data_IF_079843316556
#
_entry.id   IF_079843316556
#
_cell.length_a   1.000
_cell.length_b   1.000
_cell.length_c   1.000
_cell.angle_alpha   90.00
_cell.angle_beta   90.00
_cell.angle_gamma   90.00
#
_symmetry.space_group_name_H-M   'P 1'
#
loop_
_entity.id
_entity.type
_entity.pdbx_description
1 polymer ?
#
# COMPACT_ATOMS: atom_id res chain seq x y z
N UNK A 1 -32.95 2.39 20.69
CA UNK A 1 -33.46 3.30 21.24
C UNK A 1 -32.61 4.38 22.13
N UNK A 2 -32.24 5.16 21.12
CA UNK A 2 -31.23 6.02 21.52
C UNK A 2 -31.53 7.08 22.63
N UNK A 3 -30.77 7.21 24.03
CA UNK A 3 -31.15 8.44 25.07
C UNK A 3 -30.44 9.89 24.56
N UNK A 4 -32.08 10.51 24.58
CA UNK A 4 -31.06 12.26 24.49
C UNK A 4 -31.10 12.53 25.88
N UNK A 5 -30.15 12.76 26.36
CA UNK A 5 -29.92 14.11 27.30
C UNK A 5 -29.88 14.99 27.12
N UNK A 6 -31.13 16.03 27.46
CA UNK A 6 -31.42 17.66 27.74
C UNK A 6 -30.44 17.63 28.69
N UNK A 7 -29.57 18.96 28.34
CA UNK A 7 -29.43 20.42 29.30
C UNK A 7 -29.25 21.19 29.18
N UNK A 8 -29.90 22.54 29.42
CA UNK A 8 -29.51 23.24 30.54
C UNK A 8 -29.31 24.97 29.29
N UNK A 9 -30.11 25.84 28.93
CA UNK A 9 -29.36 27.12 28.71
C UNK A 9 -28.56 27.56 29.98
N UNK A 10 -27.54 28.36 29.30
CA UNK A 10 -27.61 29.97 29.64
C UNK A 10 -25.81 30.32 29.13
N UNK A 11 -26.00 31.62 28.72
CA UNK A 11 -24.71 32.28 28.62
C UNK A 11 -24.15 32.32 26.86
N UNK A 12 -24.19 33.47 26.73
CA UNK A 12 -24.00 33.77 25.09
C UNK A 12 -22.17 33.94 25.23
N UNK A 13 -21.46 33.48 24.07
CA UNK A 13 -20.25 33.74 23.42
C UNK A 13 -19.86 32.29 23.37
N UNK A 14 -19.98 31.21 22.90
CA UNK A 14 -19.44 30.13 22.14
C UNK A 14 -19.86 30.02 20.85
N UNK A 15 -20.07 31.01 19.75
CA UNK A 15 -20.12 30.65 18.17
C UNK A 15 -18.77 31.03 18.08
N UNK A 16 -17.79 29.28 18.01
CA UNK A 16 -16.77 29.25 17.11
C UNK A 16 -15.96 27.49 17.21
N UNK A 17 -16.63 26.76 17.84
CA UNK A 17 -15.74 25.44 17.83
C UNK A 17 -17.24 24.40 17.80
N UNK A 18 -17.65 24.31 16.73
CA UNK A 18 -18.58 23.20 16.66
C UNK A 18 -17.67 22.04 16.41
N UNK A 19 -17.33 21.23 17.11
CA UNK A 19 -16.29 19.67 17.10
C UNK A 19 -16.59 19.12 16.01
N UNK A 20 -16.52 18.79 14.83
CA UNK A 20 -16.79 18.16 13.79
C UNK A 20 -17.35 16.73 14.93
N UNK A 21 -18.56 15.97 14.28
CA UNK A 21 -18.35 14.59 14.91
C UNK A 21 -16.99 13.53 14.63
N UNK A 22 -16.51 13.12 15.58
CA UNK A 22 -14.96 12.47 15.74
C UNK A 22 -15.68 11.07 15.03
N UNK A 23 -14.98 10.95 13.41
CA UNK A 23 -15.09 9.66 13.00
C UNK A 23 -14.31 8.62 13.50
N UNK A 24 -14.33 7.58 12.98
CA UNK A 24 -13.57 6.26 13.39
C UNK A 24 -12.19 6.45 11.83
N UNK A 25 -12.15 7.03 11.31
CA UNK A 25 -11.21 7.11 10.25
C UNK A 25 -10.57 8.34 10.75
N UNK A 26 -11.29 9.85 11.30
CA UNK A 26 -10.54 10.75 11.63
C UNK A 26 -9.39 10.42 13.03
N UNK A 27 -9.94 9.20 14.06
CA UNK A 27 -8.99 8.68 14.90
C UNK A 27 -7.89 7.72 14.41
N UNK A 28 -8.12 6.93 13.44
CA UNK A 28 -6.80 5.99 12.57
C UNK A 28 -6.01 6.64 12.30
N UNK A 29 -6.40 7.99 11.40
CA UNK A 29 -5.49 9.15 10.42
C UNK A 29 -5.01 9.29 11.71
N UNK A 30 -5.00 10.19 12.83
CA UNK A 30 -4.57 10.61 13.93
C UNK A 30 -4.01 9.69 14.64
N UNK A 31 -3.96 9.08 14.66
CA UNK A 31 -3.03 7.77 15.13
C UNK A 31 -1.68 7.44 14.50
N UNK A 32 -2.20 7.17 13.35
CA UNK A 32 -1.03 7.17 12.35
C UNK A 32 0.15 8.05 12.21
N UNK A 33 -0.45 9.42 11.91
CA UNK A 33 0.26 10.69 12.21
C UNK A 33 0.88 10.38 14.06
N UNK A 34 0.75 10.70 14.70
CA UNK A 34 1.38 10.29 16.05
C UNK A 34 2.29 9.41 16.25
N UNK A 35 2.04 8.12 15.41
CA UNK A 35 2.87 6.77 15.53
C UNK A 35 4.23 7.54 14.33
N UNK A 36 4.03 8.20 13.70
CA UNK A 36 5.23 8.48 12.98
C UNK A 36 6.54 9.82 13.86
N UNK A 37 6.02 9.69 14.94
CA UNK A 37 6.66 11.10 15.89
C UNK A 37 7.82 10.41 16.53
N UNK A 38 9.18 10.63 16.04
CA UNK A 38 10.13 10.27 16.48
C UNK A 38 10.84 10.82 18.53
N UNK A 39 9.73 10.36 19.08
CA UNK A 39 9.46 9.86 20.39
C UNK A 39 10.51 9.11 21.25
N UNK A 40 11.52 9.42 21.48
CA UNK A 40 12.61 8.42 22.55
C UNK A 40 12.46 7.84 23.39
N UNK A 41 11.50 6.73 22.93
CA UNK A 41 10.62 5.82 23.97
C UNK A 41 11.50 4.29 24.14
N UNK A 42 11.40 3.46 25.57
CA UNK A 42 12.19 2.52 25.53
C UNK A 42 11.92 1.43 24.83
N UNK A 43 12.83 0.23 24.56
CA UNK A 43 12.91 -0.95 23.91
C UNK A 43 11.53 -1.63 23.71
N UNK A 44 10.88 -1.74 25.04
CA UNK A 44 9.58 -2.40 25.16
C UNK A 44 8.37 -1.69 24.77
N UNK A 45 8.68 -0.77 24.70
CA UNK A 45 7.24 0.63 23.81
C UNK A 45 7.40 -0.03 22.59
N UNK A 46 8.72 -0.06 21.99
CA UNK A 46 8.84 -0.03 20.49
C UNK A 46 8.15 -1.10 19.65
N UNK A 47 8.07 -2.73 20.23
CA UNK A 47 7.65 -3.33 19.47
C UNK A 47 5.70 -3.42 19.90
N UNK A 48 5.42 -3.01 21.12
CA UNK A 48 3.67 -2.57 21.52
C UNK A 48 3.18 -1.47 20.67
N UNK A 49 4.30 -0.41 20.20
CA UNK A 49 3.74 0.47 19.44
C UNK A 49 3.82 0.06 17.70
N UNK A 50 4.72 -0.78 17.99
CA UNK A 50 4.69 -1.68 16.08
C UNK A 50 3.24 -2.28 15.76
N UNK A 51 2.99 -3.16 17.30
CA UNK A 51 1.74 -3.91 17.11
C UNK A 51 0.33 -3.26 16.97
N UNK A 52 0.47 -1.84 17.69
CA UNK A 52 -0.63 -0.75 17.30
C UNK A 52 -0.74 -0.27 15.82
N UNK A 53 0.07 0.19 15.73
CA UNK A 53 0.23 0.62 14.12
C UNK A 53 0.07 -0.55 13.59
N UNK A 54 0.20 -1.53 13.28
CA UNK A 54 -0.29 -2.82 12.00
C UNK A 54 -1.59 -2.55 12.34
N UNK A 55 -2.43 -2.84 14.09
CA UNK A 55 -3.86 -3.27 14.17
C UNK A 55 -4.30 -1.85 13.27
N UNK A 56 -3.79 -0.65 13.94
CA UNK A 56 -4.57 0.88 13.51
C UNK A 56 -4.81 0.44 11.84
N UNK A 57 -3.27 0.27 11.34
CA UNK A 57 -3.37 0.04 9.62
C UNK A 57 -4.89 -0.96 9.16
N UNK A 58 -4.48 -1.86 9.63
CA UNK A 58 -5.40 -3.07 9.23
C UNK A 58 -7.32 -2.31 9.62
N UNK A 59 -7.29 -1.96 10.61
CA UNK A 59 -8.31 -1.55 10.70
C UNK A 59 -8.86 -0.94 9.96
N UNK A 60 -8.41 0.32 9.74
CA UNK A 60 -8.39 1.39 8.13
C UNK A 60 -8.50 1.19 6.78
N UNK A 61 -7.96 -0.06 6.28
CA UNK A 61 -8.07 -0.85 5.38
C UNK A 61 -9.33 -1.66 5.68
N UNK A 62 -9.92 -2.13 6.28
CA UNK A 62 -11.18 -2.93 6.41
C UNK A 62 -12.00 -1.89 6.55
N UNK A 63 -11.77 -0.10 6.89
CA UNK A 63 -13.03 0.87 7.02
C UNK A 63 -12.92 1.19 5.27
N UNK A 64 -11.65 1.62 4.69
CA UNK A 64 -11.60 2.15 3.77
C UNK A 64 -12.03 1.02 2.58
N UNK A 65 -11.98 0.11 2.51
CA UNK A 65 -12.01 -1.36 1.56
C UNK A 65 -13.40 -0.94 1.00
N UNK A 66 -14.45 -0.71 -0.15
CA UNK A 66 -15.47 -0.86 -0.29
C UNK A 66 -16.53 0.35 0.19
N UNK A 67 -15.98 1.31 0.94
CA UNK A 67 -16.28 2.16 1.73
C UNK A 67 -16.16 3.98 0.84
N UNK A 68 -16.58 4.18 0.19
CA UNK A 68 -16.60 5.75 -0.58
C UNK A 68 -16.78 6.86 -0.23
N UNK A 69 -17.64 6.91 1.02
CA UNK A 69 -17.57 7.84 2.29
C UNK A 69 -16.37 8.02 2.79
N UNK A 70 -16.57 7.02 3.33
CA UNK A 70 -14.74 6.99 4.21
C UNK A 70 -13.60 7.19 3.44
N UNK A 71 -13.06 6.75 2.26
CA UNK A 71 -12.38 6.81 1.23
C UNK A 71 -12.37 7.88 1.09
N UNK A 72 -13.29 9.09 0.99
CA UNK A 72 -13.51 10.66 0.87
C UNK A 72 -12.90 11.33 1.71
N UNK A 73 -13.92 10.55 3.08
CA UNK A 73 -12.93 11.47 4.30
C UNK A 73 -11.78 11.65 4.59
N UNK A 74 -11.26 9.96 4.13
CA UNK A 74 -9.93 9.71 4.45
C UNK A 74 -8.91 10.34 3.66
N UNK A 75 -9.00 10.31 1.96
CA UNK A 75 -8.67 11.74 1.05
C UNK A 75 -8.31 13.38 1.78
N UNK A 76 -9.55 13.99 1.98
CA UNK A 76 -9.83 15.07 2.95
C UNK A 76 -9.06 15.58 4.14
N UNK A 77 -8.77 14.15 4.95
CA UNK A 77 -7.78 14.33 5.92
C UNK A 77 -6.38 14.68 6.43
N UNK A 78 -6.15 14.54 4.28
CA UNK A 78 -4.77 14.33 4.15
C UNK A 78 -4.18 12.72 4.75
N UNK A 79 -4.59 11.45 4.38
CA UNK A 79 -4.68 10.32 4.81
C UNK A 79 -3.37 9.46 4.17
N UNK A 80 -3.50 10.05 2.57
CA UNK A 80 -2.71 9.42 1.74
C UNK A 80 -1.07 9.49 1.94
N UNK A 81 -1.01 11.05 2.25
CA UNK A 81 0.26 11.68 2.87
C UNK A 81 0.40 11.49 4.01
N UNK A 82 -0.26 10.70 5.31
CA UNK A 82 -0.05 10.23 6.76
C UNK A 82 0.38 8.82 6.58
N UNK A 83 0.18 8.23 5.28
CA UNK A 83 0.22 6.80 5.26
C UNK A 83 1.77 6.84 5.03
N UNK A 84 2.29 7.74 3.50
CA UNK A 84 3.34 7.43 2.93
C UNK A 84 4.43 8.18 4.02
N UNK A 85 3.85 9.43 4.99
CA UNK A 85 5.27 9.64 6.28
C UNK A 85 5.07 8.65 7.29
N UNK A 86 4.30 7.99 7.38
CA UNK A 86 4.57 6.75 8.30
C UNK A 86 5.15 5.25 7.81
N UNK A 87 5.01 5.16 6.74
CA UNK A 87 6.25 4.08 5.86
C UNK A 87 7.45 4.40 6.29
N UNK A 88 8.26 3.19 6.87
CA UNK A 88 9.37 3.52 7.01
C UNK A 88 10.29 2.58 6.12
N UNK A 89 11.04 2.23 5.13
CA UNK A 89 10.99 1.53 3.91
C UNK A 89 12.28 0.40 4.71
N UNK A 90 12.26 0.23 5.29
CA UNK A 90 13.40 -0.45 6.79
C UNK A 90 13.77 -1.99 6.50
N UNK A 91 14.82 -1.96 6.84
CA UNK A 91 15.39 -3.31 7.21
C UNK A 91 14.94 -4.59 8.42
N UNK A 92 13.46 -4.10 8.99
CA UNK A 92 13.22 -4.79 9.87
C UNK A 92 11.93 -5.62 9.32
N UNK A 93 11.68 -6.70 10.06
CA UNK A 93 10.02 -7.57 9.68
C UNK A 93 9.09 -6.68 9.50
N UNK A 94 9.02 -6.21 11.15
CA UNK A 94 7.28 -5.31 11.15
C UNK A 94 7.66 -3.90 10.08
N UNK A 95 8.57 -3.37 9.98
CA UNK A 95 8.54 -2.15 8.89
C UNK A 95 7.95 -2.69 7.46
N UNK A 96 9.00 -4.03 7.29
CA UNK A 96 8.41 -4.19 6.13
C UNK A 96 7.16 -4.68 5.85
N UNK A 97 6.34 -5.10 6.81
CA UNK A 97 5.27 -5.26 6.98
C UNK A 97 4.12 -4.89 7.06
N UNK A 98 4.73 -3.62 7.87
CA UNK A 98 3.95 -2.17 7.50
C UNK A 98 3.47 -1.43 6.94
N UNK A 99 4.80 -1.24 5.36
CA UNK A 99 5.43 -0.95 4.40
C UNK A 99 4.08 -1.81 3.30
N UNK A 100 4.47 -2.78 3.01
CA UNK A 100 3.36 -4.06 2.22
C UNK A 100 1.76 -3.61 2.86
N UNK A 101 1.61 -3.53 3.99
CA UNK A 101 0.11 -3.00 4.31
C UNK A 101 -0.42 -1.24 4.20
N UNK A 102 0.47 -1.09 3.70
CA UNK A 102 0.28 0.76 3.44
C UNK A 102 0.13 1.00 1.79
N UNK A 103 0.94 0.16 1.20
CA UNK A 103 0.99 0.54 -0.19
C UNK A 103 -0.30 -0.81 -0.47
N UNK A 104 -0.73 -1.87 0.33
CA UNK A 104 -2.03 -2.36 -0.40
C UNK A 104 -3.23 -1.73 0.32
N UNK A 105 -3.15 -0.85 0.97
CA UNK A 105 -4.33 0.16 1.08
C UNK A 105 -4.72 0.59 0.27
N UNK A 106 -3.44 1.40 -0.46
CA UNK A 106 -3.47 2.83 -1.57
C UNK A 106 -4.07 1.71 -2.79
N UNK A 107 -3.49 0.42 -2.91
CA UNK A 107 -3.51 -0.09 -4.43
C UNK A 107 -5.45 -1.00 -4.32
N UNK A 108 -5.65 -1.06 -3.17
CA UNK A 108 -7.35 -1.35 -3.05
C UNK A 108 -8.49 -0.72 -3.37
N UNK A 109 -7.79 0.71 -2.86
CA UNK A 109 -8.84 1.70 -3.08
C UNK A 109 -8.60 2.22 -4.19
N UNK A 110 -7.83 2.30 -4.97
CA UNK A 110 -7.36 2.76 -6.71
C UNK A 110 -8.03 1.27 -7.02
N UNK A 111 -8.20 0.00 -7.07
CA UNK A 111 -8.48 -0.76 -7.95
C UNK A 111 -10.36 -0.77 -7.82
N UNK A 112 -10.77 -0.50 -6.46
CA UNK A 112 -12.06 -0.50 -6.04
C UNK A 112 -12.73 1.16 -6.97
N UNK A 113 -12.04 2.09 -6.95
CA UNK A 113 -12.01 3.23 -7.32
C UNK A 113 -12.50 3.18 -9.19
N UNK A 114 -11.92 2.53 -10.07
CA UNK A 114 -11.96 1.75 -11.12
C UNK A 114 -12.46 1.16 -11.42
N UNK A 115 -12.82 0.47 -10.65
CA UNK A 115 -14.74 -0.56 -11.12
C UNK A 115 -15.04 -0.46 -10.75
N UNK A 116 -15.38 0.24 -9.44
CA UNK A 116 -17.09 0.45 -8.86
C UNK A 116 -17.24 2.16 -8.98
N UNK A 117 -16.25 3.17 -9.18
CA UNK A 117 -16.35 4.43 -8.36
C UNK A 117 -17.37 5.20 -9.30
N UNK A 118 -17.75 5.42 -10.65
CA UNK A 118 -18.95 5.87 -11.34
C UNK A 118 -20.09 5.10 -10.91
N UNK A 119 -20.04 4.13 -10.84
CA UNK A 119 -21.33 3.02 -10.45
C UNK A 119 -22.04 3.50 -9.04
N UNK A 120 -21.05 4.00 -8.22
CA UNK A 120 -21.88 4.27 -7.00
C UNK A 120 -21.90 5.84 -6.91
N UNK A 121 -22.29 6.65 -7.88
CA UNK A 121 -22.53 8.36 -8.05
C UNK A 121 -21.35 8.95 -7.71
N UNK A 122 -20.55 8.19 -8.20
CA UNK A 122 -19.04 9.83 -8.43
C UNK A 122 -19.26 10.59 -9.70
N UNK A 123 -18.76 11.56 -10.12
CA UNK A 123 -18.08 11.95 -11.26
C UNK A 123 -17.20 11.21 -11.87
N UNK A 124 -16.81 11.46 -13.14
CA UNK A 124 -15.04 10.82 -13.51
C UNK A 124 -14.12 11.49 -13.12
N UNK A 125 -14.78 13.20 -12.85
CA UNK A 125 -13.51 13.73 -12.31
C UNK A 125 -13.12 13.59 -11.04
N UNK A 126 -14.26 13.20 -10.24
CA UNK A 126 -14.11 13.01 -8.76
C UNK A 126 -13.76 11.30 -8.14
N UNK A 127 -13.55 10.33 -9.20
CA UNK A 127 -12.75 9.39 -9.17
C UNK A 127 -11.40 9.58 -9.50
N UNK A 128 -10.88 10.19 -10.73
CA UNK A 128 -9.54 10.86 -10.99
C UNK A 128 -8.92 11.67 -10.30
N UNK A 129 -9.79 12.65 -9.34
CA UNK A 129 -9.15 13.15 -8.14
C UNK A 129 -8.56 12.39 -7.03
N UNK A 130 -9.29 11.66 -6.71
CA UNK A 130 -8.98 10.45 -5.71
C UNK A 130 -8.49 9.16 -6.36
N UNK A 131 -8.33 8.89 -6.88
CA UNK A 131 -7.06 8.40 -7.51
C UNK A 131 -5.59 9.02 -7.71
N UNK A 132 -5.07 10.01 -8.26
CA UNK A 132 -4.47 10.61 -8.24
C UNK A 132 -3.70 11.19 -7.00
N UNK A 133 -4.75 11.09 -5.72
CA UNK A 133 -3.96 11.10 -4.24
C UNK A 133 -2.82 9.72 -4.19
N UNK A 134 -3.48 8.86 -4.87
CA UNK A 134 -2.95 7.78 -4.34
C UNK A 134 -1.50 7.26 -5.48
N UNK A 135 -1.82 7.83 -6.80
CA UNK A 135 -0.52 8.02 -7.50
C UNK A 135 0.64 8.86 -7.66
N UNK A 136 0.69 9.76 -7.14
CA UNK A 136 1.60 10.93 -6.58
C UNK A 136 3.09 9.82 -6.68
N UNK A 137 4.33 10.38 -6.68
CA UNK A 137 5.41 10.02 -7.20
C UNK A 137 5.57 9.00 -6.18
N UNK A 138 5.67 9.56 -4.90
CA UNK A 138 5.86 8.88 -3.62
C UNK A 138 5.05 7.64 -3.59
N UNK A 139 3.94 7.40 -4.08
CA UNK A 139 3.18 6.46 -3.92
C UNK A 139 3.76 5.11 -5.23
N UNK A 140 3.84 5.86 -6.24
CA UNK A 140 4.33 5.12 -7.33
C UNK A 140 5.61 4.22 -7.26
N UNK A 141 6.51 5.15 -6.26
CA UNK A 141 8.04 3.99 -6.02
C UNK A 141 7.91 3.06 -4.93
N UNK A 142 6.78 3.30 -3.84
CA UNK A 142 6.62 2.28 -2.97
C UNK A 142 6.70 1.32 -3.40
N UNK A 143 5.83 0.48 -4.37
CA UNK A 143 5.88 -0.98 -5.14
C UNK A 143 6.95 -1.55 -5.95
N UNK A 144 8.17 -0.17 -6.08
CA UNK A 144 8.92 -0.66 -6.79
C UNK A 144 10.24 -0.82 -5.53
N UNK A 145 10.15 0.09 -4.69
CA UNK A 145 10.76 -0.23 -3.04
C UNK A 145 10.77 -1.63 -2.51
N UNK A 146 9.49 -2.28 -2.55
CA UNK A 146 8.70 -3.71 -2.31
C UNK A 146 9.37 -4.90 -3.13
N UNK A 147 9.40 -3.99 -4.40
CA UNK A 147 9.91 -5.33 -5.77
C UNK A 147 11.67 -5.90 -4.98
N UNK A 148 12.64 -4.97 -4.81
CA UNK A 148 13.71 -5.07 -4.28
C UNK A 148 13.51 -5.61 -2.60
N UNK A 149 12.47 -6.31 -2.04
CA UNK A 149 13.15 -7.06 -0.82
C UNK A 149 12.97 -8.57 -1.17
N UNK A 150 13.87 -9.37 -0.38
CA UNK A 150 14.04 -10.80 -0.79
C UNK A 150 13.33 -11.58 0.23
N UNK A 151 11.87 -11.47 -0.46
CA UNK A 151 11.03 -12.01 -0.05
C UNK A 151 9.67 -12.23 -1.16
N UNK A 152 9.24 -13.56 -1.42
CA UNK A 152 8.58 -13.80 -2.71
C UNK A 152 7.04 -12.71 -2.18
N UNK A 153 6.71 -13.42 -1.14
CA UNK A 153 5.21 -13.11 -1.00
C UNK A 153 5.16 -11.50 -0.62
N UNK A 154 6.05 -10.71 -0.48
CA UNK A 154 6.45 -8.97 -0.84
C UNK A 154 6.31 -9.05 -2.09
N UNK A 155 7.16 -9.78 -3.10
CA UNK A 155 7.22 -8.98 -4.69
C UNK A 155 5.99 -9.61 -4.92
N UNK A 156 5.40 -10.38 -4.98
CA UNK A 156 4.03 -10.76 -5.44
C UNK A 156 3.04 -9.47 -5.44
N UNK A 157 2.78 -8.97 -4.10
CA UNK A 157 2.02 -7.86 -3.79
C UNK A 157 2.68 -6.54 -4.30
N UNK A 158 3.64 -6.80 -4.17
CA UNK A 158 4.35 -5.35 -5.16
C UNK A 158 4.06 -5.17 -6.75
N UNK A 159 4.08 -6.76 -7.28
CA UNK A 159 3.91 -6.56 -8.77
C UNK A 159 2.07 -6.28 -9.10
N UNK A 160 1.26 -6.91 -7.81
CA UNK A 160 0.00 -6.66 -7.92
C UNK A 160 -0.68 -5.19 -7.99
N UNK A 161 0.45 -4.67 -7.32
CA UNK A 161 -0.02 -3.34 -6.62
C UNK A 161 0.23 -2.09 -8.10
N UNK A 162 1.40 -2.64 -8.31
CA UNK A 162 2.01 -2.19 -9.90
C UNK A 162 0.68 -2.25 -11.02
N UNK A 163 0.47 -3.10 -11.05
CA UNK A 163 -0.40 -3.62 -12.21
C UNK A 163 -1.79 -2.91 -12.13
N UNK A 164 -1.77 -2.44 -10.98
CA UNK A 164 -2.94 -1.84 -10.94
C UNK A 164 -2.51 0.05 -10.90
N UNK A 165 -1.52 0.16 -10.84
CA UNK A 165 -1.13 2.15 -10.42
C UNK A 165 -0.05 2.63 -11.14
N UNK A 166 -0.10 1.09 -11.77
CA UNK A 166 1.12 1.83 -13.50
C UNK A 166 0.30 2.68 -14.69
N UNK A 167 -1.19 2.43 -14.79
CA UNK A 167 -1.85 3.39 -16.00
C UNK A 167 -1.59 4.66 -15.20
N UNK A 168 -2.09 4.50 -14.01
CA UNK A 168 -2.36 6.18 -13.62
C UNK A 168 -0.73 6.90 -13.34
N UNK A 169 0.11 5.81 -12.54
CA UNK A 169 1.41 6.59 -12.19
C UNK A 169 2.30 7.43 -13.61
N UNK A 170 2.22 6.43 -14.77
CA UNK A 170 2.51 6.98 -15.54
C UNK A 170 2.13 8.17 -16.52
N UNK A 171 0.66 8.63 -16.21
CA UNK A 171 -0.13 9.38 -16.67
C UNK A 171 0.21 10.43 -15.75
N UNK A 172 0.36 10.54 -14.98
CA UNK A 172 0.49 11.36 -13.82
C UNK A 172 1.89 12.24 -13.58
N UNK A 173 3.06 11.18 -13.57
CA UNK A 173 4.18 11.53 -13.99
C UNK A 173 4.56 12.08 -15.11
N UNK A 174 3.82 12.05 -16.12
CA UNK A 174 4.30 12.31 -17.62
C UNK A 174 5.28 13.30 -17.69
N UNK A 175 5.05 14.75 -16.70
CA UNK A 175 5.57 15.98 -16.80
C UNK A 175 6.57 15.75 -16.40
N UNK A 176 7.19 15.26 -15.68
CA UNK A 176 8.76 15.34 -15.24
C UNK A 176 9.32 14.47 -16.20
N UNK A 177 11.12 14.77 -15.99
CA UNK A 177 11.97 14.64 -17.04
C UNK A 177 11.95 12.58 -16.71
N UNK A 178 11.25 12.47 -17.57
CA UNK A 178 11.38 10.64 -18.49
C UNK A 178 11.83 9.50 -16.87
N UNK A 179 11.95 9.52 -15.95
CA UNK A 179 12.45 8.49 -15.56
C UNK A 179 11.22 7.69 -14.40
N UNK A 180 9.97 7.52 -14.02
CA UNK A 180 9.56 6.38 -13.32
C UNK A 180 8.89 5.77 -14.55
N UNK A 181 8.86 5.26 -15.56
CA UNK A 181 8.59 4.34 -16.12
C UNK A 181 9.22 3.45 -16.39
N UNK A 182 10.68 4.48 -17.02
CA UNK A 182 11.75 3.23 -17.56
C UNK A 182 12.43 2.50 -15.84
N UNK A 183 12.42 3.15 -14.55
CA UNK A 183 12.68 2.58 -13.39
C UNK A 183 12.17 1.72 -13.27
N UNK A 184 10.35 1.50 -13.40
CA UNK A 184 9.30 0.61 -12.97
C UNK A 184 10.14 -0.47 -14.08
N UNK A 185 10.40 -0.31 -15.61
CA UNK A 185 10.65 -1.58 -16.52
C UNK A 185 11.78 -1.90 -16.34
N UNK A 186 12.86 -1.18 -15.68
CA UNK A 186 13.90 -2.00 -15.39
C UNK A 186 14.06 -2.39 -13.69
N UNK A 187 13.00 -2.47 -12.78
CA UNK A 187 12.98 -3.00 -12.29
C UNK A 187 12.48 -4.07 -12.13
N UNK A 188 11.28 -4.42 -12.45
CA UNK A 188 10.29 -5.68 -13.74
C UNK A 188 11.34 -6.72 -14.22
N UNK A 189 12.69 -6.31 -15.27
CA UNK A 189 13.34 -6.99 -15.90
C UNK A 189 14.50 -7.80 -15.14
N UNK A 190 14.96 -6.39 -14.05
CA UNK A 190 15.46 -7.33 -13.40
C UNK A 190 15.37 -8.57 -12.20
N UNK A 191 13.98 -8.47 -11.89
CA UNK A 191 13.12 -9.32 -10.87
C UNK A 191 12.54 -10.52 -11.77
N UNK A 192 12.50 -10.32 -12.79
CA UNK A 192 12.12 -11.28 -14.07
C UNK A 192 13.65 -11.80 -14.56
N UNK A 193 15.02 -11.15 -14.38
CA UNK A 193 15.80 -12.29 -14.33
C UNK A 193 16.34 -12.61 -13.15
N UNK A 194 16.18 -13.06 -12.41
CA UNK A 194 16.05 -13.28 -10.87
C UNK A 194 15.41 -14.30 -10.66
N UNK A 195 14.14 -14.63 -11.15
CA UNK A 195 13.19 -15.83 -11.68
C UNK A 195 13.54 -16.94 -12.61
N UNK A 196 14.51 -16.28 -13.67
CA UNK A 196 14.98 -17.15 -14.31
C UNK A 196 15.97 -17.68 -14.27
N UNK A 197 16.76 -17.19 -13.48
CA UNK A 197 18.54 -17.81 -12.97
C UNK A 197 17.90 -18.50 -11.76
N UNK A 198 17.25 -18.22 -10.96
CA UNK A 198 17.01 -19.20 -9.62
C UNK A 198 16.43 -20.48 -10.52
N UNK A 199 16.03 -21.03 -11.46
CA UNK A 199 15.93 -22.29 -12.01
C UNK A 199 16.96 -22.75 -12.69
N UNK A 200 18.18 -22.51 -12.74
CA UNK A 200 19.21 -22.96 -13.74
C UNK A 200 20.36 -23.53 -12.83
N UNK A 201 19.85 -23.93 -11.43
CA UNK A 201 20.85 -25.07 -11.44
C UNK A 201 20.75 -27.00 -11.11
N UNK A 202 19.85 -27.08 -12.10
CA UNK A 202 19.63 -28.48 -12.42
C UNK A 202 19.53 -29.15 -13.84
N UNK A 203 20.91 -28.91 -13.91
CA UNK A 203 21.03 -29.62 -15.23
C UNK A 203 22.82 -29.74 -15.07
N UNK A 204 23.40 -31.12 -14.70
CA UNK A 204 25.21 -31.64 -14.50
C UNK A 204 25.16 -32.29 -12.87
N UNK A 205 24.86 -33.03 -13.01
CA UNK A 205 24.94 -34.19 -12.16
C UNK A 205 24.46 -35.43 -11.77
N UNK A 206 24.80 -36.54 -12.90
CA UNK A 206 24.44 -37.96 -12.07
C UNK A 206 25.02 -38.35 -11.49
N UNK A 207 24.75 -38.20 -9.93
CA UNK A 207 25.79 -38.45 -9.03
C UNK A 207 24.90 -39.39 -7.75
N UNK A 208 24.51 -40.59 -8.02
CA UNK A 208 23.82 -41.26 -6.96
C UNK A 208 24.79 -41.47 -5.15
N UNK A 209 23.71 -40.77 -4.86
CA UNK A 209 23.67 -41.33 -3.32
C UNK A 209 22.86 -40.35 -2.13
N UNK A 210 21.82 -40.48 -1.72
CA UNK A 210 21.88 -40.33 -0.24
C UNK A 210 20.78 -38.79 -0.09
N UNK A 211 19.50 -38.48 0.39
CA UNK A 211 18.84 -37.62 1.21
C UNK A 211 19.65 -36.04 1.39
N UNK A 212 18.79 -35.43 0.50
CA UNK A 212 18.47 -33.84 1.49
C UNK A 212 17.24 -33.72 0.90
N UNK A 213 16.31 -33.59 1.34
CA UNK A 213 14.41 -32.86 0.72
C UNK A 213 14.55 -31.80 1.53
N UNK A 214 15.63 -30.74 0.88
CA UNK A 214 15.38 -29.28 1.00
C UNK A 214 15.51 -28.82 -0.54
N UNK A 215 14.39 -29.28 -1.16
CA UNK A 215 14.54 -28.33 -2.98
C UNK A 215 13.79 -27.31 -2.87
N UNK A 216 14.86 -25.97 -1.92
CA UNK A 216 14.25 -24.51 -1.56
C UNK A 216 13.26 -24.05 -2.69
N UNK A 217 13.62 -24.69 -3.39
CA UNK A 217 12.97 -23.80 -4.99
C UNK A 217 11.57 -23.42 -4.85
N UNK A 218 11.53 -21.99 -5.76
CA UNK A 218 9.91 -21.89 -5.90
C UNK A 218 9.57 -22.70 -6.69
N UNK A 219 8.11 -23.11 -6.54
CA UNK A 219 7.30 -23.89 -7.38
C UNK A 219 7.05 -23.63 -8.68
N UNK A 220 7.44 -23.78 -9.29
CA UNK A 220 7.22 -23.99 -11.24
C UNK A 220 5.97 -23.19 -11.31
N UNK A 221 4.97 -23.37 -10.86
CA UNK A 221 3.50 -22.92 -11.07
C UNK A 221 3.76 -21.91 -10.81
N UNK A 222 3.95 -21.12 -9.63
CA UNK A 222 3.77 -20.04 -8.88
C UNK A 222 4.69 -19.24 -9.65
N UNK A 223 6.20 -19.71 -10.20
CA UNK A 223 6.81 -18.66 -11.10
C UNK A 223 6.54 -18.51 -12.12
N UNK A 224 5.88 -19.29 -12.60
CA UNK A 224 4.92 -19.04 -13.89
C UNK A 224 4.05 -17.87 -14.00
N UNK A 225 3.19 -17.86 -13.01
CA UNK A 225 2.34 -16.86 -12.55
C UNK A 225 2.76 -15.36 -12.19
N UNK A 226 4.09 -15.67 -11.43
CA UNK A 226 4.86 -14.17 -11.34
C UNK A 226 5.45 -13.64 -12.77
N UNK A 227 5.64 -14.49 -13.19
CA UNK A 227 6.48 -14.24 -14.99
C UNK A 227 5.05 -13.72 -15.88
N UNK A 228 3.76 -14.60 -15.54
CA UNK A 228 2.89 -14.17 -16.48
C UNK A 228 2.42 -12.50 -15.39
N UNK A 229 2.29 -12.23 -14.65
CA UNK A 229 1.97 -11.03 -14.08
C UNK A 229 3.21 -9.44 -14.22
N UNK A 230 4.59 -9.86 -14.51
CA UNK A 230 5.55 -9.02 -14.70
C UNK A 230 5.26 -9.12 -16.13
N UNK A 231 5.11 -10.25 -16.76
CA UNK A 231 5.17 -9.46 -18.46
C UNK A 231 3.71 -8.80 -19.25
N UNK A 232 2.56 -8.78 -18.63
CA UNK A 232 1.38 -7.99 -18.47
C UNK A 232 1.55 -6.43 -17.91
N UNK A 233 2.13 -6.02 -17.03
CA UNK A 233 2.55 -5.26 -16.88
C UNK A 233 3.86 -4.30 -17.50
N UNK A 234 4.88 -5.08 -18.32
CA UNK A 234 5.54 -4.74 -18.91
C UNK A 234 5.02 -3.95 -20.24
N UNK A 235 3.54 -5.08 -20.71
CA UNK A 235 3.34 -4.83 -22.09
C UNK A 235 2.62 -2.98 -21.78
N UNK A 236 1.66 -3.12 -20.31
CA UNK A 236 0.88 -1.55 -20.31
C UNK A 236 1.80 -0.62 -20.00
N UNK A 237 2.53 -0.76 -19.56
CA UNK A 237 4.42 0.51 -19.37
C UNK A 237 4.92 1.00 -20.63
N UNK A 238 4.61 0.24 -21.79
CA UNK A 238 5.29 0.52 -23.57
C UNK A 238 3.78 1.19 -24.29
#
# INVERSE_FOLDING_TARGET
KIILVESGKDGENEEKARSEPLSVVSLLVSAIKASSSPDGRNVGDKRYIEIEKQKNLYALGALLRGNRSAQRHFTELGGPNALLDSVSLGVTAPERKYATMATVIGYDIVADLVLHGTEEGMSEDEVKKLIDEFTTLAWCELPLHLLSMDNYIIKEKALECLGTLSPYCVEQNAEGDEEWGEKAVGALNKFQKELIEDGSTTEGGQGEDDSSDDDDGIDPVYKKELLDLINGILVGLK
#
